data_IF_437171389636
#
_entry.id   IF_437171389636
#
_cell.length_a   1.000
_cell.length_b   1.000
_cell.length_c   1.000
_cell.angle_alpha   90.00
_cell.angle_beta   90.00
_cell.angle_gamma   90.00
#
_symmetry.space_group_name_H-M   'P 1'
#
loop_
_entity.id
_entity.type
_entity.pdbx_description
1 polymer ?
#
# COMPACT_ATOMS: atom_id res chain seq x y z
N UNK A 1 0.98 7.38 -17.23
CA UNK A 1 0.55 8.50 -15.99
C UNK A 1 0.92 7.35 -15.15
N UNK A 2 0.95 8.35 -13.75
CA UNK A 2 0.85 7.15 -12.53
C UNK A 2 -0.09 7.56 -11.65
N UNK A 3 -1.20 6.28 -11.41
CA UNK A 3 -2.19 6.72 -10.60
C UNK A 3 -1.71 5.87 -8.85
N UNK A 4 -3.04 6.13 -7.92
CA UNK A 4 -2.43 5.64 -6.88
C UNK A 4 -3.86 5.47 -6.03
N UNK A 5 -3.77 4.14 -5.62
CA UNK A 5 -5.24 3.64 -4.39
C UNK A 5 -4.89 2.56 -3.51
N UNK A 6 -5.81 2.44 -2.81
CA UNK A 6 -5.42 1.15 -1.16
C UNK A 6 -6.76 0.42 -1.90
N UNK A 7 -6.19 -0.32 -0.72
CA UNK A 7 -7.17 -1.59 0.38
C UNK A 7 -8.33 -2.14 -1.25
N UNK A 8 -7.49 -2.73 -1.98
CA UNK A 8 -8.45 -3.31 -2.87
C UNK A 8 -8.65 -4.85 -1.94
N UNK A 9 -8.03 -5.05 -1.15
CA UNK A 9 -8.65 -6.92 -0.59
C UNK A 9 -8.36 -7.62 -1.52
N UNK A 10 -8.07 -8.07 -2.43
CA UNK A 10 -8.72 -9.11 -3.71
C UNK A 10 -9.59 -9.21 -4.37
N UNK A 11 -10.11 -8.04 -4.10
CA UNK A 11 -11.62 -7.85 -4.60
C UNK A 11 -11.68 -7.52 -6.13
N UNK A 12 -11.86 -8.45 -6.98
CA UNK A 12 -11.35 -8.70 -8.30
C UNK A 12 -12.97 -7.81 -9.35
N UNK A 13 -13.90 -7.91 -8.26
CA UNK A 13 -14.96 -7.42 -9.07
C UNK A 13 -14.83 -5.20 -8.55
N UNK A 14 -13.99 -5.12 -7.68
CA UNK A 14 -13.59 -3.63 -7.33
C UNK A 14 -12.54 -3.80 -8.60
N UNK A 15 -11.65 -4.44 -8.52
CA UNK A 15 -10.62 -3.92 -9.37
C UNK A 15 -11.31 -4.25 -11.01
N UNK A 16 -12.08 -4.68 -12.00
CA UNK A 16 -12.31 -4.70 -12.86
C UNK A 16 -13.63 -3.90 -13.30
N UNK A 17 -14.63 -3.40 -12.42
CA UNK A 17 -15.33 -2.34 -12.21
C UNK A 17 -14.42 -0.65 -12.56
N UNK A 18 -13.56 -1.10 -11.31
CA UNK A 18 -13.55 0.59 -10.85
C UNK A 18 -12.66 1.06 -11.30
N UNK A 19 -11.21 -0.08 -11.07
CA UNK A 19 -9.66 0.31 -11.29
C UNK A 19 -9.48 0.41 -13.01
N UNK A 20 -9.45 -1.05 -13.35
CA UNK A 20 -9.35 -1.46 -15.14
C UNK A 20 -9.50 -0.52 -15.98
N UNK A 21 -10.95 -0.08 -16.02
CA UNK A 21 -11.53 0.91 -17.14
C UNK A 21 -11.10 2.27 -17.53
N UNK A 22 -9.90 2.59 -16.20
CA UNK A 22 -9.51 3.80 -16.23
C UNK A 22 -8.01 3.76 -16.72
N UNK A 23 -7.81 2.69 -16.66
CA UNK A 23 -6.09 2.62 -16.80
C UNK A 23 -5.85 1.97 -18.41
N UNK A 24 -4.59 2.64 -19.12
CA UNK A 24 -4.38 2.79 -20.08
C UNK A 24 -2.79 2.06 -21.21
N UNK A 25 -3.05 1.94 -21.65
CA UNK A 25 -1.20 1.64 -22.49
C UNK A 25 -0.03 2.22 -21.75
N UNK A 26 0.88 1.67 -21.33
CA UNK A 26 2.02 2.46 -20.17
C UNK A 26 1.33 3.04 -19.29
N UNK A 27 0.85 3.07 -18.49
CA UNK A 27 -0.39 3.39 -16.90
C UNK A 27 0.65 2.36 -16.05
N UNK A 28 0.67 3.20 -14.98
CA UNK A 28 1.22 2.35 -13.56
C UNK A 28 0.13 2.74 -12.93
N UNK A 29 -0.26 1.90 -12.10
CA UNK A 29 -0.83 1.93 -10.40
C UNK A 29 -0.28 1.58 -9.38
N UNK A 30 -0.58 2.43 -8.31
CA UNK A 30 0.28 1.84 -7.15
C UNK A 30 -1.04 1.49 -6.28
N UNK A 31 -0.46 0.54 -5.54
CA UNK A 31 -1.77 0.20 -4.39
C UNK A 31 -1.21 0.33 -3.23
N UNK A 32 -1.76 1.56 -2.19
CA UNK A 32 -0.75 1.31 -0.88
C UNK A 32 -1.51 0.52 0.08
N UNK A 33 -0.90 -1.03 0.28
CA UNK A 33 -1.25 -2.13 0.49
C UNK A 33 -2.48 -2.75 0.70
N UNK A 34 -2.75 -3.70 1.35
CA UNK A 34 -3.76 -4.54 1.42
C UNK A 34 -4.41 -4.99 -0.08
N UNK A 35 -3.36 -5.50 -0.93
CA UNK A 35 -3.57 -5.60 -2.33
C UNK A 35 -4.45 -7.28 -2.51
N UNK A 36 -4.03 -7.77 -1.42
CA UNK A 36 -5.10 -8.99 -0.93
C UNK A 36 -4.21 -10.37 -1.36
N UNK A 37 -3.12 -10.72 -1.78
CA UNK A 37 -2.19 -11.55 -1.87
C UNK A 37 -2.50 -12.69 -0.41
N UNK A 38 -3.18 -14.07 -1.52
CA UNK A 38 -3.75 -14.93 -0.54
C UNK A 38 -5.27 -14.83 0.07
N UNK A 39 -5.53 -13.74 0.11
CA UNK A 39 -6.91 -13.42 0.10
C UNK A 39 -8.39 -13.51 -0.65
N UNK A 40 -7.99 -14.22 -1.92
CA UNK A 40 -8.69 -14.08 -3.05
C UNK A 40 -9.79 -15.28 -2.96
N UNK A 41 -10.83 -14.87 -2.04
CA UNK A 41 -11.96 -15.61 -1.89
C UNK A 41 -13.18 -15.15 -2.94
N UNK A 42 -13.20 -15.99 -4.02
CA UNK A 42 -14.30 -15.92 -4.97
C UNK A 42 -14.72 -17.48 -5.06
N UNK A 43 -15.70 -17.65 -6.06
CA UNK A 43 -16.79 -19.05 -6.00
C UNK A 43 -16.27 -19.45 -7.98
N UNK A 44 -15.82 -18.20 -8.35
CA UNK A 44 -15.93 -18.24 -9.66
C UNK A 44 -14.89 -18.35 -10.72
N UNK A 45 -13.71 -17.93 -9.96
CA UNK A 45 -12.39 -16.82 -10.75
C UNK A 45 -11.16 -17.31 -9.46
N UNK A 46 -9.90 -18.09 -9.57
CA UNK A 46 -8.80 -18.14 -8.72
C UNK A 46 -7.79 -17.05 -8.42
N UNK A 47 -7.35 -16.86 -7.47
CA UNK A 47 -6.09 -16.11 -7.38
C UNK A 47 -4.96 -15.49 -8.50
N UNK A 48 -4.51 -17.19 -8.99
CA UNK A 48 -3.62 -17.14 -10.77
C UNK A 48 -4.06 -16.76 -11.45
N UNK A 49 -5.81 -16.72 -11.83
CA UNK A 49 -6.40 -15.93 -13.00
C UNK A 49 -6.75 -14.51 -13.18
N UNK A 50 -6.41 -14.64 -12.03
CA UNK A 50 -6.65 -12.75 -11.36
C UNK A 50 -5.31 -12.21 -12.10
N UNK A 51 -3.82 -12.99 -11.53
CA UNK A 51 -2.80 -12.60 -12.05
C UNK A 51 -2.33 -12.79 -13.39
N UNK A 52 -2.89 -13.74 -14.13
CA UNK A 52 -3.13 -13.82 -15.63
C UNK A 52 -3.51 -12.53 -16.43
N UNK A 53 -4.95 -12.44 -16.35
CA UNK A 53 -5.23 -11.51 -16.37
C UNK A 53 -4.74 -10.33 -16.32
N UNK A 54 -4.02 -9.79 -15.08
CA UNK A 54 -3.25 -8.75 -14.95
C UNK A 54 -2.07 -8.68 -15.77
N UNK A 55 -1.54 -9.96 -15.73
CA UNK A 55 -0.34 -10.11 -17.11
C UNK A 55 -0.55 -9.93 -18.42
N UNK A 56 -2.08 -9.65 -18.96
CA UNK A 56 -2.41 -9.26 -20.02
C UNK A 56 -2.61 -8.03 -20.61
N UNK A 57 -3.18 -7.29 -19.63
CA UNK A 57 -2.74 -5.69 -19.52
C UNK A 57 -1.59 -5.27 -19.55
N UNK A 58 -2.35 -3.56 -20.77
CA UNK A 58 -0.85 -2.53 -20.89
C UNK A 58 -0.34 -1.84 -20.46
N UNK A 59 -0.76 -1.97 -18.55
CA UNK A 59 -0.59 -1.15 -17.87
C UNK A 59 0.10 -1.86 -16.67
N UNK A 60 0.73 -1.38 -15.99
CA UNK A 60 1.78 -2.05 -14.41
C UNK A 60 0.81 -1.67 -13.52
N UNK A 61 1.17 -2.64 -12.30
CA UNK A 61 0.63 -2.64 -11.27
C UNK A 61 1.71 -2.76 -10.15
N UNK A 62 1.84 -1.53 -9.60
CA UNK A 62 3.05 -2.18 -8.57
C UNK A 62 2.05 -1.97 -6.85
N UNK A 63 2.19 -2.75 -6.03
CA UNK A 63 1.84 -2.80 -4.28
C UNK A 63 2.66 -2.13 -3.79
N UNK A 64 2.91 -1.94 -2.46
CA UNK A 64 3.47 -2.55 -1.37
C UNK A 64 2.49 -3.32 -0.57
N UNK A 65 3.06 -4.24 0.43
CA UNK A 65 2.19 -5.28 1.45
C UNK A 65 1.14 -4.05 2.67
N UNK A 66 0.06 -4.73 3.28
CA UNK A 66 -0.54 -4.30 4.20
C UNK A 66 -0.70 -5.27 4.91
N UNK A 67 -1.50 -5.29 6.40
CA UNK A 67 -1.83 -6.18 6.82
C UNK A 67 -2.74 -7.64 6.59
N UNK A 68 -3.35 -7.48 5.52
CA UNK A 68 -4.03 -8.35 4.44
C UNK A 68 -3.31 -9.17 3.60
N UNK A 69 -1.91 -9.55 3.57
CA UNK A 69 -1.16 -10.54 2.98
C UNK A 69 -0.96 -11.83 3.58
N UNK A 70 -0.75 -13.00 2.18
CA UNK A 70 -0.33 -14.03 3.06
C UNK A 70 1.13 -14.38 2.62
N UNK A 71 1.94 -13.57 3.55
CA UNK A 71 3.04 -13.57 3.98
C UNK A 71 3.99 -14.31 3.40
N UNK A 72 3.98 -15.62 3.36
CA UNK A 72 4.33 -17.10 3.54
C UNK A 72 4.54 -17.05 1.47
N UNK A 73 2.99 -16.64 0.94
CA UNK A 73 3.35 -16.71 -0.17
C UNK A 73 4.08 -15.54 -0.97
N UNK A 74 3.84 -14.28 -0.47
CA UNK A 74 4.45 -13.32 -0.79
C UNK A 74 6.04 -13.61 -0.78
N UNK A 75 6.64 -13.81 0.54
CA UNK A 75 7.76 -14.16 0.76
C UNK A 75 8.73 -15.93 -0.31
N UNK A 76 7.49 -16.62 -1.21
CA UNK A 76 7.87 -17.31 -1.94
C UNK A 76 8.15 -17.02 -3.23
N UNK A 77 7.89 -15.52 -3.69
CA UNK A 77 8.40 -14.90 -4.67
C UNK A 77 9.57 -14.04 -5.16
N UNK A 78 10.64 -14.53 -6.42
CA UNK A 78 12.00 -13.91 -6.49
C UNK A 78 11.97 -12.46 -6.23
N UNK A 79 12.91 -12.29 -5.61
CA UNK A 79 13.37 -11.12 -5.17
C UNK A 79 14.12 -10.60 -6.58
N UNK A 80 14.14 -9.63 -7.26
CA UNK A 80 14.85 -8.93 -8.23
C UNK A 80 15.10 -7.26 -7.98
N UNK A 81 16.31 -7.26 -8.27
CA UNK A 81 16.50 -5.47 -9.03
C UNK A 81 15.81 -4.65 -9.64
N UNK A 82 14.78 -3.74 -9.03
CA UNK A 82 13.96 -3.09 -10.03
C UNK A 82 14.06 -1.91 -9.65
N UNK A 83 13.80 -0.30 -10.44
CA UNK A 83 13.89 0.79 -10.36
C UNK A 83 14.88 1.39 -9.65
N UNK A 84 16.02 0.64 -8.62
CA UNK A 84 16.48 1.01 -7.67
C UNK A 84 16.29 0.42 -6.38
N UNK A 85 15.00 -0.55 -6.12
CA UNK A 85 15.41 -1.14 -5.46
C UNK A 85 14.55 -2.82 -5.61
N UNK A 86 14.61 -3.30 -3.90
CA UNK A 86 14.53 -4.90 -4.58
C UNK A 86 12.92 -5.06 -4.58
N UNK A 87 12.32 -5.94 -5.59
CA UNK A 87 10.88 -6.22 -5.12
C UNK A 87 10.65 -7.39 -5.44
N UNK A 88 9.55 -8.00 -5.18
CA UNK A 88 8.89 -9.31 -5.34
C UNK A 88 8.36 -9.34 -7.02
N UNK A 89 8.18 -9.99 -7.44
CA UNK A 89 8.07 -9.94 -9.38
C UNK A 89 7.18 -11.55 -9.02
N UNK A 90 5.61 -11.24 -9.00
CA UNK A 90 4.61 -11.91 -9.16
C UNK A 90 4.18 -12.38 -10.57
N UNK A 91 4.12 -11.27 -11.83
CA UNK A 91 4.07 -11.19 -12.99
C UNK A 91 5.03 -10.18 -13.63
N UNK A 92 5.53 -10.05 -14.91
CA UNK A 92 6.20 -9.25 -15.32
C UNK A 92 5.81 -7.50 -14.95
N UNK A 93 4.36 -7.75 -15.21
CA UNK A 93 3.35 -6.27 -14.76
C UNK A 93 3.06 -5.91 -13.45
N UNK A 94 2.96 -7.29 -12.32
CA UNK A 94 2.54 -7.04 -11.03
C UNK A 94 3.81 -7.50 -10.28
N UNK A 95 3.82 -6.08 -9.48
CA UNK A 95 4.94 -5.98 -8.75
C UNK A 95 4.34 -5.31 -7.43
N UNK A 96 5.27 -6.26 -6.30
CA UNK A 96 5.08 -6.25 -5.07
C UNK A 96 6.54 -5.04 -4.48
N UNK A 97 6.58 -4.23 -4.05
CA UNK A 97 7.98 -2.88 -3.71
C UNK A 97 8.26 -3.34 -2.31
N UNK A 98 9.07 -3.81 -1.99
CA UNK A 98 9.58 -4.03 -0.52
C UNK A 98 9.64 -3.04 0.17
N UNK A 99 9.21 -2.97 1.36
CA UNK A 99 9.70 -2.34 2.43
C UNK A 99 11.14 -1.25 2.53
N UNK A 100 11.38 -0.37 2.84
CA UNK A 100 12.67 0.24 3.01
C UNK A 100 12.99 0.80 1.91
N UNK A 101 12.71 0.59 0.37
CA UNK A 101 13.24 1.02 -0.87
C UNK A 101 12.85 2.26 -1.16
N UNK A 102 13.64 2.79 -2.14
CA UNK A 102 13.27 4.12 -2.99
C UNK A 102 13.40 3.70 -4.46
N UNK A 103 12.19 3.96 -5.06
CA UNK A 103 12.05 3.69 -6.35
C UNK A 103 12.47 5.02 -7.37
N UNK A 104 12.85 5.10 -8.64
CA UNK A 104 12.78 5.93 -9.45
C UNK A 104 11.62 5.79 -10.58
N UNK A 105 10.70 6.20 -10.92
CA UNK A 105 9.19 5.78 -11.56
C UNK A 105 9.09 6.77 -12.64
N UNK A 106 9.16 6.72 -13.80
CA UNK A 106 9.01 7.89 -15.24
C UNK A 106 9.65 9.24 -14.22
N UNK A 107 10.86 9.06 -13.63
CA UNK A 107 11.38 10.04 -13.41
C UNK A 107 11.66 10.66 -11.85
N UNK A 108 10.42 10.05 -10.80
CA UNK A 108 10.26 10.46 -9.71
C UNK A 108 10.77 9.31 -8.77
N UNK A 109 10.77 10.19 -7.44
CA UNK A 109 11.20 9.23 -5.95
C UNK A 109 10.10 8.71 -5.84
N UNK A 110 10.08 7.20 -4.88
CA UNK A 110 8.82 6.94 -4.26
C UNK A 110 9.66 5.92 -3.16
N UNK A 111 9.39 6.85 -2.12
CA UNK A 111 9.74 5.76 -0.82
C UNK A 111 8.70 4.82 -0.01
N UNK A 112 8.47 3.58 -0.15
CA UNK A 112 7.81 2.71 -0.23
C UNK A 112 7.89 2.30 1.25
N UNK A 113 6.64 1.78 2.32
CA UNK A 113 6.67 1.17 3.50
C UNK A 113 5.55 0.53 3.85
N UNK A 114 5.42 -0.40 3.30
CA UNK A 114 4.05 -1.41 3.76
C UNK A 114 3.98 -1.69 5.50
N UNK A 115 3.12 -2.94 5.91
CA UNK A 115 2.99 -3.13 6.72
C UNK A 115 1.81 -2.82 7.78
N UNK A 116 1.19 -3.03 8.92
CA UNK A 116 0.34 -2.55 10.06
C UNK A 116 -0.26 -3.84 10.75
N UNK A 117 -0.96 -3.58 11.87
CA UNK A 117 -1.09 -4.55 12.65
C UNK A 117 -2.93 -4.90 12.60
N UNK A 118 -3.30 -5.72 12.53
CA UNK A 118 -4.16 -6.78 12.39
C UNK A 118 -4.95 -6.60 14.06
N UNK A 119 -6.18 -5.64 13.70
CA UNK A 119 -6.49 -5.03 15.23
C UNK A 119 -7.54 -6.71 15.41
N UNK A 120 -7.87 -8.00 14.47
CA UNK A 120 -8.68 -9.35 14.35
C UNK A 120 -7.85 -10.16 14.74
N UNK A 121 -5.78 -10.21 15.13
CA UNK A 121 -5.40 -10.94 15.48
C UNK A 121 -5.87 -11.95 16.22
N UNK A 122 -6.27 -11.52 17.65
CA UNK A 122 -6.94 -12.70 18.06
C UNK A 122 -7.99 -13.50 17.58
N UNK A 123 -8.39 -13.16 16.71
CA UNK A 123 -9.63 -14.43 15.92
C UNK A 123 -9.18 -15.27 14.75
N UNK A 124 -7.66 -14.54 14.73
CA UNK A 124 -7.15 -15.25 13.06
C UNK A 124 -6.06 -16.51 13.83
N UNK A 125 -5.48 -17.50 12.62
CA UNK A 125 -4.49 -18.34 12.93
C UNK A 125 -3.34 -18.09 12.35
N UNK A 126 -2.49 -18.26 13.17
CA UNK A 126 -0.94 -17.53 12.62
C UNK A 126 -0.82 -19.04 11.44
N UNK A 127 0.31 -18.36 9.86
CA UNK A 127 0.47 -18.84 9.24
C UNK A 127 -0.56 -19.31 8.05
N UNK A 128 -1.84 -19.34 8.55
CA UNK A 128 -3.07 -19.45 7.80
C UNK A 128 -3.67 -18.23 7.33
N UNK A 129 -4.27 -17.64 8.54
CA UNK A 129 -5.57 -16.23 8.24
C UNK A 129 -4.76 -14.93 8.43
N UNK A 130 -3.46 -15.12 9.66
CA UNK A 130 -2.75 -13.79 9.88
C UNK A 130 -0.85 -14.02 9.75
N UNK A 131 -0.30 -13.33 10.10
CA UNK A 131 1.32 -13.42 9.76
C UNK A 131 1.70 -12.40 10.83
N UNK A 132 3.16 -12.75 11.64
CA UNK A 132 3.41 -11.95 12.59
C UNK A 132 4.04 -10.50 11.39
N UNK A 133 4.56 -11.07 10.37
CA UNK A 133 5.36 -10.36 9.09
C UNK A 133 4.44 -9.33 9.17
N UNK A 134 2.91 -8.65 9.32
CA UNK A 134 2.72 -7.81 8.94
C UNK A 134 3.49 -6.56 9.69
N UNK A 135 3.68 -6.90 10.46
CA UNK A 135 4.32 -6.01 11.34
C UNK A 135 5.97 -5.91 10.38
N UNK A 136 6.65 -5.29 10.25
CA UNK A 136 7.86 -4.64 9.69
C UNK A 136 9.09 -5.22 11.15
N UNK A 137 9.67 -5.43 10.51
CA UNK A 137 11.65 -6.13 11.06
C UNK A 137 12.16 -5.13 11.48
N UNK A 138 13.26 -5.41 12.45
CA UNK A 138 13.99 -4.35 12.97
C UNK A 138 14.72 -3.94 11.62
N UNK A 139 15.06 -4.75 10.54
CA UNK A 139 15.74 -4.64 9.09
C UNK A 139 15.31 -4.11 8.02
N UNK A 140 14.18 -4.29 8.13
CA UNK A 140 13.12 -3.29 6.89
C UNK A 140 13.06 -2.02 7.66
N UNK A 141 12.81 -1.69 8.90
CA UNK A 141 12.98 -0.28 9.81
C UNK A 141 14.36 0.53 9.78
N UNK A 142 15.16 -0.32 9.86
CA UNK A 142 16.58 0.19 9.58
C UNK A 142 17.02 0.63 8.03
N UNK A 143 16.80 -0.28 6.88
CA UNK A 143 16.76 -0.23 5.85
C UNK A 143 16.41 0.95 5.34
N UNK A 144 15.00 1.75 5.67
CA UNK A 144 14.36 2.63 5.54
C UNK A 144 14.85 3.78 6.03
N UNK A 145 15.66 3.90 6.99
CA UNK A 145 16.06 4.58 7.76
C UNK A 145 17.20 5.07 6.64
N UNK A 146 18.18 4.33 6.55
CA UNK A 146 19.33 4.69 5.73
C UNK A 146 19.33 4.70 4.64
N UNK A 147 18.36 4.52 3.97
CA UNK A 147 17.78 5.06 2.32
C UNK A 147 17.48 6.14 2.73
N UNK A 148 16.91 6.86 3.56
CA UNK A 148 15.75 8.08 3.62
C UNK A 148 17.01 9.17 3.97
N UNK A 149 18.28 8.66 5.15
CA UNK A 149 19.05 9.45 5.26
C UNK A 149 20.30 9.73 4.07
N UNK A 150 20.16 8.85 3.18
CA UNK A 150 20.97 9.30 1.99
C UNK A 150 20.37 10.16 0.95
N UNK A 151 19.03 10.51 1.05
CA UNK A 151 18.27 11.85 0.63
C UNK A 151 17.84 12.19 0.95
N UNK A 152 17.57 14.05 0.88
CA UNK A 152 17.41 15.10 1.53
C UNK A 152 16.10 15.08 0.74
N UNK A 153 15.20 14.71 0.21
CA UNK A 153 13.73 14.35 -0.45
C UNK A 153 13.91 13.49 -1.54
N UNK A 154 12.15 13.09 -0.87
CA UNK A 154 11.72 11.89 -1.63
C UNK A 154 10.22 12.32 -2.63
N UNK A 155 10.01 12.75 -3.71
CA UNK A 155 8.84 12.82 -4.59
C UNK A 155 7.34 12.62 -3.68
N UNK A 156 7.18 11.18 -3.70
CA UNK A 156 6.21 10.40 -2.59
C UNK A 156 6.53 9.41 -1.98
N UNK A 157 6.01 9.53 -1.02
CA UNK A 157 5.92 8.35 0.27
C UNK A 157 4.83 7.65 -0.01
N UNK A 158 4.52 6.06 -0.21
CA UNK A 158 3.43 5.30 -0.43
C UNK A 158 3.52 4.15 1.08
N UNK A 159 2.78 4.66 1.82
CA UNK A 159 2.65 3.55 3.04
C UNK A 159 1.51 3.04 3.09
N UNK A 160 1.12 1.94 4.22
CA UNK A 160 -0.13 1.34 4.13
C UNK A 160 -1.11 2.01 5.29
N UNK A 161 -0.08 1.99 6.42
CA UNK A 161 -0.66 2.75 7.68
C UNK A 161 -0.40 4.24 7.54
N UNK A 162 -0.52 5.35 8.95
CA UNK A 162 -0.51 6.42 8.36
C UNK A 162 0.72 6.65 9.65
N UNK A 163 1.32 7.84 10.03
CA UNK A 163 2.10 8.36 11.35
C UNK A 163 0.95 8.21 12.53
N UNK A 164 2.08 8.34 13.77
CA UNK A 164 0.98 8.56 15.08
C UNK A 164 0.01 9.61 14.96
N UNK A 165 0.59 11.22 14.73
CA UNK A 165 -0.33 12.39 14.93
C UNK A 165 -1.41 12.10 13.71
N UNK A 166 -1.40 11.37 12.77
CA UNK A 166 -2.51 11.25 11.56
C UNK A 166 -3.57 10.36 11.77
N UNK A 167 -2.68 9.01 12.62
CA UNK A 167 -3.95 8.19 13.14
C UNK A 167 -4.63 8.56 14.61
N UNK A 168 -3.96 9.56 14.92
CA UNK A 168 -4.38 9.95 16.27
C UNK A 168 -5.93 11.02 16.03
N UNK A 169 -5.71 11.85 14.67
CA UNK A 169 -6.76 12.84 14.71
C UNK A 169 -7.55 12.08 13.78
N UNK A 170 -7.37 11.39 12.81
CA UNK A 170 -8.55 10.05 12.27
C UNK A 170 -9.21 9.45 13.01
N UNK A 171 -8.69 8.91 14.37
CA UNK A 171 -9.21 8.23 15.86
C UNK A 171 -10.44 9.60 16.30
N UNK A 172 -10.19 10.81 16.44
CA UNK A 172 -10.72 11.68 17.05
C UNK A 172 -12.49 11.82 16.25
N UNK A 173 -12.35 11.68 15.20
CA UNK A 173 -13.52 11.85 14.05
C UNK A 173 -14.18 10.68 14.25
N UNK A 174 -15.20 10.22 15.02
CA UNK A 174 -16.31 9.30 15.49
C UNK A 174 -16.71 8.61 14.03
N UNK A 175 -17.28 9.40 13.39
CA UNK A 175 -17.81 8.54 11.93
C UNK A 175 -16.85 7.64 11.66
N UNK A 176 -15.13 7.58 11.65
CA UNK A 176 -14.13 6.78 10.73
C UNK A 176 -14.22 5.44 11.95
N UNK A 177 -14.84 5.69 13.12
CA UNK A 177 -14.64 4.60 13.60
C UNK A 177 -13.30 3.66 14.02
N UNK A 178 -11.96 4.58 13.88
CA UNK A 178 -10.76 4.50 14.29
C UNK A 178 -10.00 4.17 15.97
N UNK A 179 -9.73 3.16 16.02
CA UNK A 179 -8.95 3.42 17.08
C UNK A 179 -7.27 3.59 17.04
N UNK A 180 -7.27 4.95 18.01
CA UNK A 180 -5.84 5.84 18.23
C UNK A 180 -5.01 5.04 19.23
N UNK A 181 -5.58 4.20 19.80
CA UNK A 181 -4.79 3.54 20.82
C UNK A 181 -4.33 2.15 20.96
N UNK A 182 -4.06 1.46 19.48
CA UNK A 182 -3.65 0.38 19.36
C UNK A 182 -2.42 0.24 19.33
N UNK A 183 -1.37 -0.05 20.53
CA UNK A 183 -0.01 -0.41 21.05
C UNK A 183 0.75 -1.20 20.14
N UNK A 184 0.03 -2.04 19.80
CA UNK A 184 0.31 -3.16 18.79
C UNK A 184 1.58 -2.10 17.53
N UNK A 185 0.52 -1.16 17.27
CA UNK A 185 0.72 -0.47 15.71
C UNK A 185 1.74 0.07 16.32
N UNK A 186 2.20 0.75 17.07
CA UNK A 186 2.99 1.75 17.58
C UNK A 186 4.34 2.12 17.09
N UNK A 187 4.95 0.59 17.17
CA UNK A 187 6.41 0.77 16.55
C UNK A 187 6.35 1.20 15.52
N UNK A 188 5.51 1.14 14.18
CA UNK A 188 5.40 1.60 13.19
C UNK A 188 5.01 2.74 12.57
N UNK A 189 3.46 3.12 13.40
CA UNK A 189 3.46 4.30 13.83
C UNK A 189 4.08 5.36 13.42
N UNK A 190 4.71 5.35 14.60
CA UNK A 190 6.08 5.46 15.62
C UNK A 190 7.21 6.18 14.43
N UNK A 191 7.48 5.19 13.90
CA UNK A 191 8.40 5.25 12.69
C UNK A 191 8.07 6.07 11.55
N UNK A 192 7.20 5.96 11.16
CA UNK A 192 6.72 6.77 10.69
C UNK A 192 6.45 8.17 10.48
N UNK A 193 6.08 8.67 11.82
CA UNK A 193 6.45 9.87 12.24
C UNK A 193 7.71 10.23 12.51
N UNK A 194 8.61 9.37 12.88
CA UNK A 194 10.48 10.00 12.61
C UNK A 194 10.39 10.54 10.86
N UNK A 195 10.22 10.16 10.15
CA UNK A 195 10.21 9.58 8.73
C UNK A 195 9.54 10.69 8.53
N UNK A 196 8.20 11.10 8.70
CA UNK A 196 7.26 12.60 8.27
C UNK A 196 8.44 13.91 8.82
N UNK A 197 9.26 13.80 10.29
CA UNK A 197 9.96 14.73 10.95
C UNK A 197 10.65 15.14 9.69
N UNK A 198 11.74 14.15 9.31
CA UNK A 198 13.10 13.86 9.04
C UNK A 198 12.97 14.09 7.38
N UNK A 199 12.20 13.61 6.44
CA UNK A 199 12.21 13.34 4.94
C UNK A 199 11.48 14.37 4.56
N UNK A 200 12.02 15.12 3.26
CA UNK A 200 11.23 16.21 2.64
C UNK A 200 10.34 15.82 1.65
N UNK A 201 9.33 15.69 1.57
CA UNK A 201 8.21 14.63 0.08
C UNK A 201 6.95 16.07 -0.04
N UNK A 202 7.09 16.02 -1.27
CA UNK A 202 6.06 16.44 -2.40
C UNK A 202 4.56 15.64 -1.85
N UNK A 203 4.18 14.49 -1.99
CA UNK A 203 2.88 14.15 -1.16
C UNK A 203 3.22 12.36 -0.46
N UNK A 204 2.04 12.47 0.22
CA UNK A 204 2.30 11.32 1.34
C UNK A 204 0.95 10.56 0.85
N UNK A 205 0.89 9.34 0.59
CA UNK A 205 -0.25 8.43 -0.21
C UNK A 205 -0.56 6.83 0.96
N UNK A 206 -1.58 7.09 1.46
CA UNK A 206 -1.59 6.21 2.65
C UNK A 206 -2.94 5.13 2.61
N UNK A 207 -3.30 3.68 3.18
CA UNK A 207 -4.34 3.13 3.07
C UNK A 207 -5.19 2.85 4.40
N UNK A 208 -5.47 1.45 4.71
CA UNK A 208 -5.40 0.97 6.01
C UNK A 208 -6.77 1.34 6.77
N UNK A 209 -6.75 2.49 6.89
CA UNK A 209 -7.82 2.96 7.20
C UNK A 209 -9.51 2.91 7.22
N UNK A 210 -9.37 2.53 5.97
CA UNK A 210 -10.89 2.62 4.85
C UNK A 210 -11.54 3.86 4.89
N UNK A 211 -10.71 4.97 4.34
CA UNK A 211 -11.18 6.32 4.39
C UNK A 211 -10.69 6.97 3.15
N UNK A 212 -11.21 7.74 2.01
CA UNK A 212 -10.91 8.88 1.43
C UNK A 212 -11.12 10.17 2.16
N UNK A 213 -9.51 10.68 2.32
CA UNK A 213 -9.18 12.04 2.70
C UNK A 213 -8.31 12.47 2.70
N UNK A 214 -8.26 13.66 2.11
CA UNK A 214 -7.01 14.71 2.13
C UNK A 214 -6.48 15.33 3.51
N UNK A 215 -5.50 15.35 4.04
CA UNK A 215 -4.68 15.76 5.34
C UNK A 215 -3.68 16.91 4.95
N UNK A 216 -4.05 17.09 6.26
CA UNK A 216 -2.33 18.47 6.35
C UNK A 216 -1.18 17.36 6.27
N UNK A 217 0.14 18.11 6.02
CA UNK A 217 1.62 17.61 5.69
C UNK A 217 1.42 16.65 4.17
N UNK A 218 0.67 17.40 3.62
CA UNK A 218 0.54 16.77 1.74
C UNK A 218 0.05 15.10 2.02
N UNK A 219 -0.91 14.77 2.89
CA UNK A 219 -1.17 13.35 3.27
C UNK A 219 -2.90 12.91 2.86
N UNK A 220 -2.95 11.81 2.29
CA UNK A 220 -3.43 11.40 1.61
C UNK A 220 -4.15 10.16 1.99
N UNK A 221 -5.08 10.18 2.86
CA UNK A 221 -5.61 8.57 2.82
C UNK A 221 -6.26 7.88 2.16
N UNK A 222 -6.43 6.73 1.01
CA UNK A 222 -7.24 6.20 0.44
C UNK A 222 -7.92 5.04 0.69
N UNK A 223 -9.22 4.70 -0.15
CA UNK A 223 -9.72 3.75 -0.03
C UNK A 223 -10.50 3.54 -1.16
N UNK A 224 -11.53 4.24 -1.83
CA UNK A 224 -12.41 4.06 -2.53
C UNK A 224 -12.23 4.92 -3.61
N UNK A 225 -10.93 5.68 -3.92
CA UNK A 225 -10.58 6.64 -4.69
C UNK A 225 -9.38 6.19 -5.39
N UNK A 226 -9.58 6.54 -6.55
CA UNK A 226 -8.05 6.98 -7.69
C UNK A 226 -8.09 8.24 -7.61
N UNK A 227 -6.17 8.55 -7.22
CA UNK A 227 -5.33 10.12 -7.13
C UNK A 227 -4.69 9.53 -9.08
N UNK A 228 -4.09 10.61 -9.37
CA UNK A 228 -3.63 10.61 -10.45
C UNK A 228 -2.25 11.67 -10.20
N UNK A 229 -1.43 11.13 -9.90
CA UNK A 229 -0.35 11.25 -8.55
C UNK A 229 0.49 12.23 -8.75
N UNK A 230 0.81 13.15 -9.92
CA UNK A 230 1.16 14.36 -10.20
C UNK A 230 0.72 15.62 -10.37
N UNK A 231 -0.93 15.53 -10.70
CA UNK A 231 -1.97 16.52 -10.29
C UNK A 231 -2.42 16.47 -9.50
N UNK A 232 -2.06 15.27 -8.61
CA UNK A 232 -3.00 14.96 -7.00
C UNK A 232 -4.28 15.03 -6.87
N UNK A 233 -5.22 14.87 -8.29
CA UNK A 233 -6.26 14.98 -8.41
C UNK A 233 -7.21 13.70 -8.54
N UNK A 234 -8.48 13.41 -7.92
CA UNK A 234 -9.08 12.32 -8.24
C UNK A 234 -9.82 12.60 -9.75
N UNK A 235 -8.85 10.89 -9.84
CA UNK A 235 -9.68 10.77 -11.35
C UNK A 235 -10.94 9.61 -10.77
N UNK A 236 -11.17 9.00 -10.10
CA UNK A 236 -12.28 8.43 -9.68
C UNK A 236 -12.57 8.12 -8.20
N UNK A 237 -14.03 8.11 -8.11
CA UNK A 237 -14.40 7.92 -6.72
C UNK A 237 -15.65 6.87 -7.05
N UNK A 238 -16.09 5.93 -6.22
CA UNK A 238 -16.87 5.24 -6.02
C UNK A 238 -17.60 5.01 -4.59
N UNK A 239 -18.54 4.44 -4.19
CA UNK A 239 -19.23 3.97 -3.18
C UNK A 239 -19.06 2.91 -2.77
N UNK A 240 -18.75 2.40 -1.54
CA UNK A 240 -18.35 1.08 -0.47
C UNK A 240 -18.62 0.43 -0.77
N UNK A 241 -18.34 -0.82 -1.30
CA UNK A 241 -19.13 -2.32 -1.90
C UNK A 241 -19.83 -2.95 -0.30
N UNK A 242 -20.78 -2.59 -0.45
CA UNK A 242 -22.11 -3.15 0.99
C UNK A 242 -21.42 -4.78 1.78
N UNK A 243 -20.42 -4.17 2.63
CA UNK A 243 -20.50 -5.58 3.48
C UNK A 243 -21.56 -6.21 4.21
#
# INVERSE_FOLDING_TARGET
>A
MIYITGDTHGNQFKWLEQIDPILKEGDIIIVCGDFGIGFFQQKYSSEESFYDFISEQPYTVLFIDGNHENFNLLNSYQVESWNGGYVHKIRHNLIHLMRGEIYTIEGKTFFTFGGGYSIDQPLRKENVSWWPQEMPSKQEYENGLQHLDSVDHVDYIITHTAPDETVYFLSTIKKYHIKGDVYQEFPLTTYLNDVQKKTSYTHWYFGHFHVDRELWRNQTALFNTIYECESHRIIKQWNTYEC
#
